data_IF_019819425019
#
_entry.id   IF_019819425019
#
_cell.length_a   1.000
_cell.length_b   1.000
_cell.length_c   1.000
_cell.angle_alpha   90.00
_cell.angle_beta   90.00
_cell.angle_gamma   90.00
#
_symmetry.space_group_name_H-M   'P 1'
#
loop_
_entity.id
_entity.type
_entity.pdbx_description
1 polymer ?
#
# COMPACT_ATOMS: atom_id res chain seq x y z
N UNK A 1 -16.78 -7.72 -11.74
CA UNK A 1 -16.13 -8.41 -12.39
C UNK A 1 -15.61 -7.61 -13.12
N UNK A 2 -16.02 -7.74 -14.45
CA UNK A 2 -15.27 -7.14 -15.88
C UNK A 2 -15.61 -5.63 -15.52
N UNK A 3 -16.24 -5.11 -15.14
CA UNK A 3 -16.14 -3.29 -14.81
C UNK A 3 -15.15 -2.81 -13.67
N UNK A 4 -15.38 -3.91 -11.98
CA UNK A 4 -14.33 -3.52 -11.53
C UNK A 4 -12.73 -3.17 -11.60
N UNK A 5 -12.42 -4.57 -12.58
CA UNK A 5 -10.89 -4.89 -13.29
C UNK A 5 -10.70 -3.65 -14.06
N UNK A 6 -11.77 -3.32 -15.18
CA UNK A 6 -11.96 -1.83 -16.34
C UNK A 6 -11.59 -0.99 -15.53
N UNK A 7 -12.09 -0.40 -14.36
CA UNK A 7 -11.97 0.75 -12.88
C UNK A 7 -10.66 0.83 -12.70
N UNK A 8 -10.41 -0.76 -12.36
CA UNK A 8 -9.21 -0.43 -11.61
C UNK A 8 -7.92 0.11 -12.26
N UNK A 9 -7.76 -0.62 -13.70
CA UNK A 9 -7.27 -0.34 -15.23
C UNK A 9 -7.08 0.94 -14.93
N UNK A 10 -8.11 1.47 -15.22
CA UNK A 10 -8.53 3.28 -15.74
C UNK A 10 -7.86 4.14 -14.37
N UNK A 11 -8.27 3.52 -13.45
CA UNK A 11 -7.06 4.55 -12.09
C UNK A 11 -6.07 4.17 -12.26
N UNK A 12 -5.49 3.21 -11.94
CA UNK A 12 -3.78 3.34 -12.63
C UNK A 12 -3.55 3.77 -13.61
N UNK A 13 -3.74 3.90 -14.83
CA UNK A 13 -3.86 4.66 -15.72
C UNK A 13 -3.63 6.59 -15.28
N UNK A 14 -5.01 6.50 -14.16
CA UNK A 14 -4.82 8.04 -14.07
C UNK A 14 -4.32 8.26 -12.83
N UNK A 15 -3.44 7.74 -12.44
CA UNK A 15 -2.65 7.92 -11.24
C UNK A 15 -0.77 7.80 -11.54
N UNK A 16 -0.81 7.34 -12.92
CA UNK A 16 0.73 7.95 -13.40
C UNK A 16 0.44 9.29 -14.08
N UNK A 17 -0.56 9.91 -14.22
CA UNK A 17 -0.54 11.36 -14.90
C UNK A 17 -0.01 12.28 -13.88
N UNK A 18 -0.50 11.85 -12.52
CA UNK A 18 -0.76 12.66 -11.33
C UNK A 18 0.55 12.73 -11.00
N UNK A 19 1.07 11.53 -10.73
CA UNK A 19 2.64 10.97 -10.23
C UNK A 19 3.75 12.16 -11.06
N UNK A 20 3.19 12.66 -12.22
CA UNK A 20 4.27 13.62 -13.05
C UNK A 20 4.45 14.94 -12.63
N UNK A 21 3.03 15.38 -11.80
CA UNK A 21 2.69 16.42 -11.33
C UNK A 21 3.51 16.93 -10.12
N UNK A 22 4.87 17.35 -9.90
CA UNK A 22 5.23 17.30 -8.69
C UNK A 22 4.34 18.71 -7.53
N UNK A 23 3.09 17.90 -6.91
CA UNK A 23 2.70 18.36 -6.13
C UNK A 23 2.44 18.04 -4.59
N UNK A 24 2.64 18.12 -3.47
CA UNK A 24 2.84 17.15 -2.14
C UNK A 24 1.14 16.96 -2.08
N UNK A 25 -0.23 17.93 -2.76
CA UNK A 25 -1.30 17.28 -2.80
C UNK A 25 -1.40 16.70 -3.82
N UNK A 26 -1.00 16.72 -4.95
CA UNK A 26 -1.17 15.36 -6.16
C UNK A 26 -0.46 14.27 -5.97
N UNK A 27 0.78 13.78 -4.75
CA UNK A 27 1.47 12.87 -4.60
C UNK A 27 0.40 12.04 -3.37
N UNK A 28 -0.42 12.62 -2.67
CA UNK A 28 -1.26 12.06 -1.89
C UNK A 28 -3.04 11.76 -2.43
N UNK A 29 -3.25 12.66 -3.58
CA UNK A 29 -4.17 12.29 -4.32
C UNK A 29 -3.99 11.09 -5.52
N UNK A 30 -2.60 10.74 -5.63
CA UNK A 30 -1.97 9.66 -6.99
C UNK A 30 -2.10 8.59 -5.72
N UNK A 31 -1.52 8.68 -4.44
CA UNK A 31 -1.37 7.53 -3.30
C UNK A 31 -2.65 6.86 -3.25
N UNK A 32 -3.72 7.67 -2.68
CA UNK A 32 -5.17 7.72 -3.28
C UNK A 32 -5.42 6.57 -4.22
N UNK A 33 -5.71 7.31 -5.10
CA UNK A 33 -5.64 6.23 -6.44
C UNK A 33 -5.18 5.31 -7.08
N UNK A 34 -3.78 5.04 -6.57
CA UNK A 34 -3.23 3.70 -6.80
C UNK A 34 -3.86 3.07 -5.19
N UNK A 35 -4.30 3.24 -4.08
CA UNK A 35 -4.98 2.56 -3.38
C UNK A 35 -6.13 2.33 -3.84
N UNK A 36 -6.79 2.96 -4.83
CA UNK A 36 -8.52 2.51 -4.43
C UNK A 36 -8.36 1.56 -5.98
N UNK A 37 -7.39 1.77 -6.56
CA UNK A 37 -7.13 0.85 -7.79
C UNK A 37 -6.37 -0.25 -7.48
N UNK A 38 -5.77 -0.46 -6.23
CA UNK A 38 -5.34 -1.89 -5.56
C UNK A 38 -6.55 -2.98 -4.91
N UNK A 39 -7.14 -2.18 -3.85
CA UNK A 39 -8.57 -2.26 -3.51
C UNK A 39 -9.93 -2.83 -4.67
N UNK A 40 -10.10 -2.00 -5.68
CA UNK A 40 -10.77 -2.85 -6.73
C UNK A 40 -10.00 -3.77 -7.64
N UNK A 41 -8.88 -3.83 -7.88
CA UNK A 41 -8.18 -5.20 -8.39
C UNK A 41 -8.18 -6.35 -7.48
N UNK A 42 -8.47 -6.03 -5.73
CA UNK A 42 -8.37 -6.87 -5.35
C UNK A 42 -9.56 -7.68 -4.91
N UNK A 43 -10.82 -6.79 -5.11
CA UNK A 43 -12.17 -7.32 -4.92
C UNK A 43 -12.44 -8.28 -6.52
N UNK A 44 -11.97 -7.25 -7.52
CA UNK A 44 -12.20 -7.99 -9.07
C UNK A 44 -12.20 -9.63 -8.94
N UNK A 45 -10.33 -9.43 -8.52
CA UNK A 45 -9.54 -10.79 -8.37
C UNK A 45 -10.73 -11.95 -7.63
N UNK A 46 -11.14 -11.72 -6.43
CA UNK A 46 -12.03 -12.44 -5.52
C UNK A 46 -13.57 -12.68 -6.37
N UNK A 47 -13.90 -11.79 -7.07
CA UNK A 47 -15.01 -12.08 -7.54
C UNK A 47 -15.05 -12.69 -8.92
N UNK A 48 -13.83 -13.05 -9.53
CA UNK A 48 -13.41 -14.08 -10.42
C UNK A 48 -12.58 -14.92 -10.33
N UNK A 49 -12.33 -15.14 -9.00
CA UNK A 49 -12.04 -16.78 -8.73
C UNK A 49 -13.65 -17.31 -8.24
N UNK A 50 -14.57 -16.41 -7.82
CA UNK A 50 -16.18 -16.94 -7.64
C UNK A 50 -16.40 -17.25 -8.74
N UNK A 51 -16.25 -16.73 -9.63
CA UNK A 51 -16.83 -17.14 -11.20
C UNK A 51 -16.50 -18.38 -11.45
N UNK A 52 -15.20 -18.71 -11.28
CA UNK A 52 -14.34 -19.58 -11.72
C UNK A 52 -14.73 -20.86 -11.10
N UNK A 53 -14.84 -20.73 -10.30
CA UNK A 53 -15.21 -21.77 -8.90
C UNK A 53 -16.56 -22.37 -9.14
N UNK A 54 -17.77 -21.71 -9.57
CA UNK A 54 -18.78 -21.46 -10.09
C UNK A 54 -18.91 -22.26 -11.52
N UNK A 55 -18.07 -22.02 -12.18
CA UNK A 55 -18.01 -22.64 -13.81
C UNK A 55 -17.61 -24.04 -13.43
N UNK A 56 -16.75 -24.23 -12.92
CA UNK A 56 -15.95 -25.56 -12.30
C UNK A 56 -16.98 -26.71 -11.49
N UNK A 57 -17.73 -26.36 -11.20
CA UNK A 57 -19.37 -26.68 -10.44
C UNK A 57 -20.57 -27.10 -11.02
N UNK A 58 -20.70 -25.87 -11.83
CA UNK A 58 -21.69 -26.11 -13.19
C UNK A 58 -20.89 -27.32 -13.97
N UNK A 59 -20.06 -27.42 -14.70
CA UNK A 59 -19.32 -28.17 -15.41
C UNK A 59 -19.52 -29.16 -14.94
N UNK A 60 -18.87 -29.73 -13.49
CA UNK A 60 -18.78 -31.05 -12.84
C UNK A 60 -20.65 -31.81 -12.90
N UNK A 61 -21.60 -30.55 -12.74
CA UNK A 61 -22.87 -31.19 -12.57
C UNK A 61 -23.27 -31.26 -13.97
N UNK A 62 -23.07 -31.30 -15.34
CA UNK A 62 -23.23 -31.30 -16.46
C UNK A 62 -22.39 -32.36 -17.07
N UNK A 63 -21.29 -33.01 -16.16
CA UNK A 63 -20.97 -34.20 -16.50
C UNK A 63 -21.40 -35.50 -15.62
N UNK A 64 -21.49 -35.13 -14.75
CA UNK A 64 -22.43 -36.03 -13.55
C UNK A 64 -23.94 -36.49 -14.01
N UNK A 65 -24.48 -35.33 -15.13
CA UNK A 65 -26.17 -35.56 -15.48
C UNK A 65 -25.48 -36.34 -16.85
N UNK A 66 -24.33 -36.20 -17.54
CA UNK A 66 -24.03 -37.22 -19.00
C UNK A 66 -23.65 -38.49 -18.66
N UNK A 67 -22.98 -38.82 -17.62
CA UNK A 67 -22.94 -40.06 -17.13
C UNK A 67 -24.34 -40.79 -16.85
N UNK A 68 -25.20 -39.98 -15.93
CA UNK A 68 -26.25 -41.11 -15.69
C UNK A 68 -27.30 -41.19 -16.74
N UNK A 69 -27.18 -40.38 -17.69
CA UNK A 69 -27.96 -40.59 -19.35
C UNK A 69 -27.15 -41.56 -20.10
N UNK A 70 -25.96 -41.87 -19.86
CA UNK A 70 -25.46 -42.88 -20.13
C UNK A 70 -25.40 -44.62 -19.85
N UNK A 71 -25.73 -44.17 -18.46
CA UNK A 71 -26.12 -45.20 -17.96
C UNK A 71 -27.40 -45.49 -17.48
N UNK A 72 -28.09 -45.53 -17.85
CA UNK A 72 -29.41 -45.56 -18.38
C UNK A 72 -29.58 -46.81 -19.48
N UNK A 73 -29.95 -48.00 -19.39
CA UNK A 73 -30.07 -48.85 -20.21
C UNK A 73 -31.27 -48.61 -21.13
N UNK A 74 -30.29 -48.27 -22.48
CA UNK A 74 -31.39 -47.98 -23.47
C UNK A 74 -32.14 -49.99 -23.73
N UNK A 75 -33.03 -49.33 -23.12
CA UNK A 75 -34.51 -50.52 -22.64
C UNK A 75 -34.98 -50.75 -24.55
N UNK A 76 -33.95 -51.62 -25.26
CA UNK A 76 -34.00 -52.10 -26.63
C UNK A 76 -35.60 -52.50 -26.60
N UNK A 77 -36.95 -52.37 -26.80
CA UNK A 77 -37.86 -52.88 -27.34
C UNK A 77 -37.88 -54.24 -27.15
N UNK A 78 -38.09 -55.18 -26.44
CA UNK A 78 -38.60 -56.11 -26.99
C UNK A 78 -40.09 -56.56 -27.61
N UNK A 79 -39.93 -57.24 -28.87
CA UNK A 79 -40.96 -57.14 -30.06
C UNK A 79 -42.05 -57.80 -29.19
N UNK A 80 -43.32 -57.48 -29.79
CA UNK A 80 -44.34 -58.18 -29.04
C UNK A 80 -44.71 -59.25 -29.10
N UNK A 81 -44.96 -59.86 -27.77
CA UNK A 81 -45.25 -61.49 -27.53
C UNK A 81 -46.80 -61.03 -26.75
N UNK A 82 -47.81 -61.73 -27.21
CA UNK A 82 -49.09 -61.71 -26.91
C UNK A 82 -49.69 -62.04 -25.78
N UNK A 83 -49.99 -61.82 -24.60
CA UNK A 83 -50.96 -62.47 -23.35
C UNK A 83 -50.95 -63.52 -23.24
N UNK A 84 -51.25 -63.59 -21.91
CA UNK A 84 -51.90 -64.16 -20.76
C UNK A 84 -52.14 -63.76 -19.72
N UNK A 85 -53.94 -63.68 -20.08
CA UNK A 85 -54.14 -63.34 -18.60
C UNK A 85 -54.21 -64.59 -17.27
N UNK A 86 -53.60 -64.47 -16.47
CA UNK A 86 -55.00 -64.75 -14.97
C UNK A 86 -54.16 -64.93 -13.49
N UNK A 87 -54.54 -64.18 -12.59
CA UNK A 87 -54.53 -64.50 -11.46
C UNK A 87 -53.36 -64.61 -10.05
N UNK A 88 -53.31 -63.18 -9.53
CA UNK A 88 -53.09 -63.87 -7.65
C UNK A 88 -53.08 -62.49 -7.87
N UNK A 89 -54.36 -62.16 -6.34
CA UNK A 89 -54.06 -60.91 -5.65
C UNK A 89 -53.31 -61.36 -4.31
N UNK A 90 -52.34 -60.07 -4.23
CA UNK A 90 -51.22 -60.48 -3.03
C UNK A 90 -49.95 -60.17 -3.10
N UNK A 91 -48.88 -59.71 -3.73
CA UNK A 91 -47.42 -59.28 -3.29
C UNK A 91 -47.46 -57.76 -2.87
N UNK A 92 -46.90 -57.30 -1.98
CA UNK A 92 -46.70 -55.70 -1.49
C UNK A 92 -45.40 -55.89 -1.87
N UNK A 93 -45.46 -54.70 -3.26
CA UNK A 93 -44.39 -54.13 -3.22
C UNK A 93 -43.67 -53.44 -2.36
N UNK A 94 -43.17 -54.13 -1.68
CA UNK A 94 -42.01 -53.06 -0.86
C UNK A 94 -41.32 -52.56 -1.62
N UNK A 95 -41.39 -51.45 -2.79
CA UNK A 95 -40.72 -50.31 -2.93
C UNK A 95 -39.78 -50.05 -1.91
N UNK A 96 -38.25 -49.81 -2.13
CA UNK A 96 -37.23 -49.15 -1.53
C UNK A 96 -37.54 -47.76 -1.47
N UNK A 97 -37.77 -47.23 -0.27
CA UNK A 97 -37.96 -45.49 -0.14
C UNK A 97 -36.42 -44.76 -0.41
N UNK A 98 -36.28 -44.15 -1.91
CA UNK A 98 -35.31 -43.63 -2.19
C UNK A 98 -34.92 -42.59 -1.24
N UNK A 99 -33.67 -42.73 -0.75
CA UNK A 99 -33.11 -41.86 0.30
C UNK A 99 -33.10 -40.22 -0.35
N UNK A 100 -33.99 -39.63 0.04
CA UNK A 100 -34.21 -38.33 -0.15
C UNK A 100 -33.62 -37.27 0.85
N UNK A 101 -32.58 -37.47 1.46
CA UNK A 101 -31.94 -36.91 2.42
C UNK A 101 -30.62 -35.87 2.22
N UNK A 102 -30.26 -36.62 0.61
CA UNK A 102 -29.45 -35.43 0.08
C UNK A 102 -29.10 -34.21 -0.30
N UNK A 103 -30.04 -33.37 0.20
CA UNK A 103 -30.08 -31.96 -0.29
C UNK A 103 -30.01 -30.98 0.34
N UNK A 104 -29.51 -31.30 1.90
CA UNK A 104 -29.65 -29.87 2.89
C UNK A 104 -28.08 -29.86 3.18
N UNK A 105 -26.71 -30.23 2.71
CA UNK A 105 -25.25 -30.60 3.16
C UNK A 105 -25.00 -28.91 2.31
N UNK A 106 -25.46 -28.79 1.03
CA UNK A 106 -25.18 -27.69 0.15
C UNK A 106 -25.01 -26.11 0.30
N UNK A 107 -26.32 -26.23 1.04
CA UNK A 107 -26.79 -24.49 1.87
C UNK A 107 -25.44 -24.05 2.40
N UNK A 108 -24.97 -25.15 3.71
CA UNK A 108 -24.30 -24.78 4.57
C UNK A 108 -22.83 -24.45 4.13
N UNK A 109 -22.14 -25.02 3.06
CA UNK A 109 -21.14 -24.68 2.51
C UNK A 109 -20.73 -23.40 2.20
N UNK A 110 -22.63 -22.58 1.39
CA UNK A 110 -22.40 -21.10 0.19
C UNK A 110 -21.76 -20.33 2.06
N UNK A 111 -22.57 -20.08 3.15
CA UNK A 111 -22.31 -19.76 3.82
C UNK A 111 -21.05 -19.45 4.95
N UNK A 112 -20.41 -20.53 4.51
CA UNK A 112 -19.46 -20.68 5.20
C UNK A 112 -18.20 -20.05 4.07
N UNK A 113 -18.76 -19.70 2.99
CA UNK A 113 -17.97 -19.11 1.87
C UNK A 113 -17.42 -17.74 1.95
N UNK A 114 -18.52 -17.16 3.10
CA UNK A 114 -18.88 -15.40 3.21
C UNK A 114 -17.93 -15.26 3.99
N UNK A 115 -17.78 -16.04 5.07
CA UNK A 115 -17.09 -15.41 6.06
C UNK A 115 -15.24 -15.62 5.23
N UNK A 116 -14.72 -16.99 4.85
CA UNK A 116 -13.62 -16.78 4.00
C UNK A 116 -13.28 -15.91 3.34
N UNK A 117 -13.92 -15.78 2.35
CA UNK A 117 -14.14 -14.17 1.69
C UNK A 117 -13.38 -13.17 2.61
N UNK A 118 -14.23 -13.04 3.24
CA UNK A 118 -13.86 -11.51 4.16
C UNK A 118 -12.37 -11.94 5.08
N UNK A 119 -12.10 -12.98 5.23
CA UNK A 119 -10.74 -12.87 5.82
C UNK A 119 -10.00 -12.84 4.91
N UNK A 120 -10.11 -13.46 3.50
CA UNK A 120 -8.90 -13.33 2.34
C UNK A 120 -8.62 -11.71 1.83
N UNK A 121 -9.56 -11.25 1.78
CA UNK A 121 -9.79 -9.77 1.88
C UNK A 121 -8.85 -9.07 2.77
N UNK A 122 -9.24 -9.01 4.12
CA UNK A 122 -8.88 -8.42 5.37
C UNK A 122 -7.65 -8.43 5.11
N UNK A 123 -6.89 -10.04 4.80
CA UNK A 123 -5.58 -10.58 4.79
C UNK A 123 -4.85 -10.03 3.79
N UNK A 124 -4.97 -9.82 2.95
CA UNK A 124 -4.80 -8.93 1.56
C UNK A 124 -4.51 -7.44 2.22
N UNK A 125 -5.56 -6.91 2.14
CA UNK A 125 -5.44 -5.97 2.40
C UNK A 125 -4.48 -5.19 3.83
N UNK A 126 -4.38 -5.95 4.87
CA UNK A 126 -3.23 -6.04 5.91
C UNK A 126 -2.35 -6.18 5.25
N UNK A 127 -1.87 -7.17 4.22
CA UNK A 127 -0.51 -7.36 3.22
C UNK A 127 0.41 -6.87 2.42
N UNK A 128 -0.75 -5.76 2.00
CA UNK A 128 -0.57 -4.38 0.91
C UNK A 128 -0.29 -3.34 1.99
N UNK A 129 -1.40 -2.76 2.95
CA UNK A 129 -0.63 -1.97 3.73
C UNK A 129 0.83 -1.92 4.38
N UNK A 130 1.28 -3.79 4.78
CA UNK A 130 2.39 -3.67 5.56
C UNK A 130 3.59 -4.04 4.63
N UNK A 131 3.39 -4.03 2.75
CA UNK A 131 4.06 -3.66 1.86
C UNK A 131 4.46 -2.34 1.60
N UNK A 132 3.59 -1.32 1.85
CA UNK A 132 3.58 0.15 1.32
C UNK A 132 3.85 0.41 2.82
N UNK A 133 4.07 0.14 3.48
CA UNK A 133 4.54 0.30 4.85
C UNK A 133 6.25 0.00 5.15
N UNK A 134 6.59 -1.20 4.48
CA UNK A 134 7.88 -1.53 4.72
C UNK A 134 8.35 -1.02 3.30
N UNK A 135 8.23 -0.50 1.94
CA UNK A 135 9.05 0.49 1.41
C UNK A 135 8.87 1.73 1.25
N UNK A 136 7.46 2.41 1.89
CA UNK A 136 7.81 4.24 1.89
C UNK A 136 8.56 4.20 3.59
N UNK A 137 8.72 3.38 4.44
CA UNK A 137 9.29 3.40 5.98
C UNK A 137 10.54 3.64 5.53
N UNK A 138 11.11 3.45 4.60
CA UNK A 138 12.58 3.20 4.17
C UNK A 138 13.38 4.33 4.29
N UNK A 139 14.38 4.65 4.82
CA UNK A 139 15.36 5.52 4.59
C UNK A 139 15.67 6.20 3.05
N UNK A 140 15.89 5.43 2.32
CA UNK A 140 16.45 5.28 0.89
C UNK A 140 14.57 6.13 0.02
N UNK A 141 13.98 5.91 0.10
CA UNK A 141 12.44 6.48 0.00
C UNK A 141 12.27 7.65 0.22
N UNK A 142 12.51 7.70 1.90
CA UNK A 142 12.58 9.33 2.31
C UNK A 142 13.58 10.35 1.56
N UNK A 143 14.57 9.64 1.37
CA UNK A 143 16.01 10.31 1.26
C UNK A 143 16.24 10.77 -0.53
N UNK A 144 15.37 10.02 -1.28
CA UNK A 144 15.18 10.15 -2.55
C UNK A 144 14.65 11.15 -2.77
N UNK A 145 13.22 10.63 -1.94
CA UNK A 145 12.24 12.28 -1.97
C UNK A 145 12.66 13.67 -1.85
N UNK A 146 13.68 13.98 -0.18
CA UNK A 146 14.17 14.77 -0.18
C UNK A 146 15.08 15.48 -1.25
N UNK A 147 15.86 14.60 -1.81
CA UNK A 147 16.51 14.57 -3.15
C UNK A 147 15.76 15.13 -4.01
N UNK A 148 14.98 14.91 -4.66
CA UNK A 148 13.95 15.28 -5.80
C UNK A 148 13.87 16.54 -5.64
N UNK A 149 13.23 17.10 -4.40
CA UNK A 149 13.13 18.73 -4.06
C UNK A 149 13.99 19.66 -4.32
N UNK A 150 14.59 19.27 -3.34
CA UNK A 150 15.92 20.37 -3.38
C UNK A 150 17.36 19.70 -3.28
N UNK A 151 17.46 18.79 -2.19
CA UNK A 151 18.35 17.92 -2.02
C UNK A 151 19.49 17.44 -2.73
N UNK A 152 19.17 17.43 -3.94
CA UNK A 152 19.81 18.24 -5.31
C UNK A 152 21.12 18.85 -5.18
N UNK A 153 20.41 20.28 -4.73
CA UNK A 153 21.30 21.27 -4.59
C UNK A 153 22.49 21.42 -3.50
N UNK A 154 22.55 20.34 -2.62
CA UNK A 154 23.66 20.11 -2.10
C UNK A 154 24.66 19.09 -2.39
N UNK A 155 24.08 18.14 -3.46
CA UNK A 155 25.06 17.08 -3.97
C UNK A 155 25.79 17.19 -4.97
N UNK A 156 25.58 18.99 -5.35
CA UNK A 156 26.51 19.09 -7.19
C UNK A 156 26.10 17.88 -8.47
N UNK A 157 25.26 17.55 -7.90
CA UNK A 157 24.77 16.42 -9.17
C UNK A 157 24.20 16.95 -10.62
N UNK A 158 25.37 16.79 -11.49
CA UNK A 158 25.17 16.98 -13.15
C UNK A 158 23.83 16.90 -13.79
N UNK A 159 23.09 18.12 -13.57
CA UNK A 159 22.04 18.05 -14.25
C UNK A 159 22.32 18.41 -15.73
N UNK A 160 21.67 17.49 -16.36
CA UNK A 160 22.07 17.06 -18.02
C UNK A 160 23.02 17.90 -18.44
N UNK A 161 24.24 17.28 -18.01
CA UNK A 161 25.89 17.18 -18.27
C UNK A 161 26.62 18.79 -18.14
N UNK A 162 25.58 19.60 -17.51
CA UNK A 162 26.33 20.61 -16.83
C UNK A 162 27.22 20.37 -15.26
N UNK A 163 28.42 21.39 -15.54
CA UNK A 163 29.78 20.75 -14.37
C UNK A 163 28.96 21.40 -12.81
N UNK A 164 29.25 19.93 -12.68
CA UNK A 164 29.01 19.76 -11.06
C UNK A 164 28.67 21.12 -9.52
N UNK A 165 29.80 21.36 -9.98
CA UNK A 165 30.44 22.85 -9.32
C UNK A 165 28.81 24.05 -9.99
N UNK A 166 28.50 24.37 -10.53
CA UNK A 166 27.70 25.07 -11.23
C UNK A 166 25.99 24.82 -10.70
N UNK A 167 25.68 23.74 -9.63
CA UNK A 167 24.41 23.09 -9.45
C UNK A 167 24.49 23.16 -8.09
N UNK A 168 25.50 23.51 -7.02
CA UNK A 168 25.73 23.42 -5.69
C UNK A 168 25.54 24.39 -5.11
N UNK A 169 24.42 24.84 -4.66
CA UNK A 169 24.22 25.94 -3.85
C UNK A 169 23.74 25.57 -2.21
N UNK A 170 24.36 26.22 -1.19
CA UNK A 170 23.97 25.73 0.40
C UNK A 170 21.99 25.93 0.60
N UNK A 171 22.19 25.17 0.80
CA UNK A 171 20.37 24.92 1.90
C UNK A 171 20.31 25.17 2.95
N UNK A 172 19.78 26.23 3.31
CA UNK A 172 19.10 26.01 4.77
C UNK A 172 17.80 25.64 5.32
N UNK A 173 17.51 24.73 5.93
CA UNK A 173 16.20 24.36 6.48
C UNK A 173 15.65 25.08 7.48
N UNK A 174 14.79 26.08 7.26
CA UNK A 174 15.08 27.36 8.11
C UNK A 174 13.51 26.79 9.73
N UNK A 175 13.15 25.92 9.21
CA UNK A 175 11.96 25.24 10.12
C UNK A 175 12.16 23.87 10.18
N UNK A 176 11.83 23.20 10.85
CA UNK A 176 11.86 21.48 11.23
C UNK A 176 11.21 21.30 12.87
N UNK A 177 10.46 20.44 13.03
CA UNK A 177 10.43 20.23 14.24
C UNK A 177 9.12 18.87 14.25
N UNK A 178 8.80 18.12 15.50
CA UNK A 178 7.78 17.11 15.98
C UNK A 178 7.37 17.12 17.20
N UNK A 179 6.43 16.78 17.57
CA UNK A 179 5.96 16.44 19.06
C UNK A 179 6.35 14.93 19.62
N UNK A 180 6.85 14.01 18.46
CA UNK A 180 6.57 12.75 17.97
C UNK A 180 8.15 12.08 17.65
N UNK A 181 8.49 11.19 18.57
CA UNK A 181 9.83 10.49 17.91
C UNK A 181 9.24 9.25 17.09
N UNK A 182 9.13 9.88 15.98
CA UNK A 182 8.50 8.82 14.69
C UNK A 182 9.70 8.69 13.49
N UNK A 183 9.27 7.91 12.57
CA UNK A 183 9.78 7.55 11.85
C UNK A 183 10.44 8.95 10.64
N UNK A 184 9.67 9.49 10.68
CA UNK A 184 9.88 11.22 9.74
C UNK A 184 11.11 11.79 10.63
N UNK A 185 10.62 12.01 11.75
CA UNK A 185 12.38 13.08 12.60
C UNK A 185 13.23 11.87 12.38
N UNK A 186 13.61 10.81 12.65
CA UNK A 186 14.68 9.59 12.24
C UNK A 186 15.52 10.08 11.59
N UNK A 187 14.55 9.59 10.55
CA UNK A 187 14.84 9.93 8.99
C UNK A 187 15.26 11.77 8.90
N UNK A 188 14.73 12.24 8.95
CA UNK A 188 14.95 14.07 8.60
C UNK A 188 16.51 14.10 9.21
N UNK A 189 16.49 13.61 10.67
CA UNK A 189 17.42 13.72 11.49
C UNK A 189 19.12 13.04 10.55
N UNK A 190 18.89 11.83 9.98
CA UNK A 190 19.70 10.80 9.21
C UNK A 190 19.99 11.51 8.13
N UNK A 191 19.03 12.45 7.21
CA UNK A 191 19.45 12.60 5.97
C UNK A 191 20.39 14.16 5.89
N UNK A 192 19.89 15.08 7.01
CA UNK A 192 20.70 16.48 7.87
C UNK A 192 21.90 15.74 7.90
N UNK A 193 21.78 14.86 8.75
CA UNK A 193 23.50 14.54 9.26
C UNK A 193 24.59 13.84 8.17
N UNK A 194 24.03 12.87 7.40
CA UNK A 194 24.60 12.54 5.87
C UNK A 194 24.86 13.84 4.37
N UNK A 195 24.06 14.36 4.36
CA UNK A 195 24.43 16.03 4.00
C UNK A 195 25.02 17.00 4.52
N UNK A 196 26.46 17.34 5.08
CA UNK A 196 26.90 17.96 5.65
C UNK A 196 26.96 19.55 5.25
N UNK A 197 26.34 19.75 4.05
CA UNK A 197 26.37 21.59 3.65
C UNK A 197 24.91 21.90 4.06
N UNK A 198 23.67 21.12 4.76
CA UNK A 198 22.62 21.92 5.10
C UNK A 198 22.16 22.37 6.21
N UNK A 199 22.79 23.33 6.32
CA UNK A 199 22.43 24.42 7.40
C UNK A 199 21.12 23.84 7.83
N UNK A 200 20.54 24.49 9.43
CA UNK A 200 19.34 24.21 9.79
C UNK A 200 19.21 24.91 10.66
N UNK A 201 17.38 24.99 11.17
CA UNK A 201 16.97 25.81 12.08
C UNK A 201 16.06 24.91 13.03
N UNK A 202 15.82 24.52 14.21
CA UNK A 202 15.07 24.04 14.77
C UNK A 202 13.57 24.66 15.46
N UNK A 203 12.31 24.84 14.48
CA UNK A 203 10.90 25.09 14.93
C UNK A 203 10.40 24.41 16.43
N UNK A 204 10.72 24.64 17.51
CA UNK A 204 10.92 26.14 17.99
C UNK A 204 12.05 26.02 19.47
N UNK A 205 11.92 26.96 20.02
CA UNK A 205 12.81 26.75 21.63
C UNK A 205 11.73 27.07 22.10
N UNK A 206 11.61 28.03 22.01
CA UNK A 206 9.85 28.06 23.25
C UNK A 206 8.68 27.40 23.09
N UNK A 207 8.13 26.86 24.55
CA UNK A 207 6.78 26.09 24.73
C UNK A 207 5.56 27.08 24.10
N UNK A 208 5.87 28.03 23.11
CA UNK A 208 4.42 28.86 22.93
C UNK A 208 4.78 29.30 21.91
N UNK A 209 3.54 28.99 21.13
CA UNK A 209 3.60 29.53 19.47
C UNK A 209 3.00 30.77 19.18
N UNK A 210 2.41 31.61 20.11
CA UNK A 210 2.13 32.68 20.54
C UNK A 210 1.69 33.28 22.23
N UNK A 211 1.28 34.06 21.96
CA UNK A 211 0.91 34.30 23.57
C UNK A 211 -0.12 33.50 24.59
N UNK A 212 0.23 32.57 25.11
CA UNK A 212 -1.01 31.63 26.06
C UNK A 212 -1.21 30.75 24.86
N UNK A 213 -0.97 30.30 24.03
CA UNK A 213 -0.73 29.45 22.99
C UNK A 213 0.18 28.40 22.89
N UNK A 214 0.12 26.88 23.61
CA UNK A 214 0.96 26.19 23.54
C UNK A 214 1.61 25.87 22.04
N UNK A 215 3.08 25.91 21.92
CA UNK A 215 3.76 24.71 21.22
C UNK A 215 3.79 23.39 21.65
N UNK A 216 3.74 22.55 20.35
CA UNK A 216 3.97 20.70 21.44
C UNK A 216 5.45 20.64 20.56
N UNK A 217 5.77 21.69 19.25
CA UNK A 217 7.46 21.28 19.09
C UNK A 217 8.15 22.19 19.72
N UNK A 218 7.95 22.91 20.40
CA UNK A 218 9.25 23.57 21.71
C UNK A 218 10.19 22.50 22.06
N UNK A 219 11.34 22.93 22.10
CA UNK A 219 12.27 22.23 22.70
C UNK A 219 11.93 22.16 24.39
N UNK A 220 11.35 23.45 24.92
CA UNK A 220 11.25 23.96 26.21
C UNK A 220 9.83 24.06 26.77
N UNK A 221 9.16 23.74 27.84
CA UNK A 221 7.88 24.58 28.20
C UNK A 221 7.72 25.34 27.88
N UNK A 222 6.29 26.11 28.31
CA UNK A 222 5.92 27.45 28.50
C UNK A 222 6.98 28.40 29.32
N UNK A 223 7.37 27.68 30.62
CA UNK A 223 7.98 28.38 31.71
C UNK A 223 9.42 28.79 30.99
N UNK A 224 9.67 28.34 29.29
CA UNK A 224 11.03 28.62 29.19
C UNK A 224 12.22 28.35 29.52
N UNK A 225 12.18 26.92 30.68
CA UNK A 225 13.42 26.28 31.13
C UNK A 225 13.36 25.36 31.04
N UNK A 226 12.14 24.47 31.54
CA UNK A 226 11.76 23.31 31.29
C UNK A 226 11.74 22.61 29.87
N UNK A 227 13.19 21.61 29.86
CA UNK A 227 12.67 20.73 28.48
C UNK A 227 11.53 20.08 28.49
N UNK A 228 10.85 20.17 26.74
CA UNK A 228 9.55 19.16 27.30
C UNK A 228 9.81 18.06 26.57
N UNK A 229 10.97 17.70 25.67
CA UNK A 229 10.97 16.73 25.17
C UNK A 229 12.85 15.97 25.01
N UNK A 230 13.61 15.24 26.00
CA UNK A 230 14.88 14.98 26.57
C UNK A 230 15.17 14.57 25.34
N UNK A 231 14.57 13.49 24.70
CA UNK A 231 14.83 12.48 23.69
C UNK A 231 14.90 13.17 21.99
N UNK A 232 14.75 14.86 22.01
CA UNK A 232 14.28 15.75 20.79
C UNK A 232 16.05 16.33 21.07
N UNK A 233 16.11 16.79 22.26
CA UNK A 233 17.39 17.50 22.49
C UNK A 233 18.37 17.16 22.27
N UNK A 234 18.31 15.39 22.74
CA UNK A 234 19.45 14.78 22.72
C UNK A 234 20.07 14.36 21.11
N UNK A 235 18.81 14.49 20.73
CA UNK A 235 18.63 13.97 18.60
C UNK A 235 19.54 15.46 18.35
N UNK A 236 18.69 16.71 18.74
CA UNK A 236 19.66 17.70 18.02
C UNK A 236 20.90 17.86 18.44
N UNK A 237 21.75 17.43 19.81
CA UNK A 237 22.93 17.68 20.28
C UNK A 237 23.85 16.35 19.16
N UNK A 238 22.88 15.37 19.16
CA UNK A 238 24.10 14.56 18.21
C UNK A 238 24.34 14.80 16.75
N UNK A 239 23.38 15.83 15.86
CA UNK A 239 23.08 16.17 14.75
C UNK A 239 24.17 17.15 15.03
N UNK A 240 23.99 18.18 15.69
CA UNK A 240 25.42 19.30 15.94
C UNK A 240 26.75 18.48 15.83
N UNK A 241 26.54 17.75 16.91
CA UNK A 241 28.28 16.93 17.13
C UNK A 241 28.26 15.98 15.56
N UNK A 242 27.89 15.32 15.02
CA UNK A 242 28.00 14.77 13.62
C UNK A 242 28.50 15.94 12.87
N UNK A 243 27.97 16.99 12.89
CA UNK A 243 28.23 18.27 11.60
C UNK A 243 30.03 18.47 12.22
N UNK A 244 29.90 18.48 12.93
CA UNK A 244 31.84 18.59 13.29
C UNK A 244 31.92 20.02 13.55
N UNK A 245 33.22 20.24 13.68
CA UNK A 245 33.82 21.73 13.78
C UNK A 245 33.49 22.27 12.76
N UNK A 246 32.98 23.22 12.29
CA UNK A 246 32.71 24.20 10.73
C UNK A 246 34.12 24.21 10.10
N UNK A 247 34.35 23.30 8.99
CA UNK A 247 35.41 23.64 8.82
C UNK A 247 35.65 24.59 7.48
N UNK A 248 36.56 25.48 8.15
CA UNK A 248 36.68 26.69 8.09
C UNK A 248 36.80 26.79 6.50
N UNK A 249 36.05 26.98 5.42
CA UNK A 249 36.35 27.16 3.97
C UNK A 249 37.67 27.29 3.61
N UNK A 250 38.25 27.28 3.20
CA UNK A 250 39.64 27.52 2.59
C UNK A 250 39.83 28.64 2.07
N UNK A 251 39.86 29.79 2.71
CA UNK A 251 39.84 31.28 2.59
C UNK A 251 39.98 31.53 0.70
N UNK A 252 38.83 31.10 -0.12
CA UNK A 252 39.45 31.43 -1.52
C UNK A 252 40.77 32.76 -1.80
N UNK A 253 41.52 32.47 -1.75
CA UNK A 253 42.79 33.36 -2.18
C UNK A 253 42.13 34.25 -3.49
N UNK A 254 41.58 35.14 -2.80
CA UNK A 254 41.39 36.39 -3.61
C UNK A 254 42.46 36.42 -4.45
N UNK A 255 42.30 35.92 -5.91
CA UNK A 255 43.47 36.33 -6.92
C UNK A 255 43.30 37.88 -6.52
N UNK A 256 44.64 38.37 -6.61
CA UNK A 256 45.14 39.60 -6.37
C UNK A 256 44.97 40.48 -7.99
N UNK A 257 44.47 39.65 -8.67
CA UNK A 257 44.39 40.52 -10.41
C UNK A 257 43.32 40.96 -10.78
N UNK A 258 41.90 41.03 -9.72
CA UNK A 258 40.89 42.46 -10.32
C UNK A 258 41.14 43.71 -9.50
N UNK A 259 42.13 44.07 -8.89
CA UNK A 259 42.64 44.96 -8.15
C UNK A 259 43.10 46.15 -9.24
N UNK A 260 43.72 46.21 -10.48
CA UNK A 260 44.24 46.68 -11.08
C UNK A 260 43.77 47.28 -12.87
N UNK A 261 42.47 47.22 -12.73
CA UNK A 261 41.50 47.39 -13.58
C UNK A 261 40.62 48.57 -13.45
#
# INVERSE_FOLDING_TARGET
>A
AVVLTSMSLGMLCVAEFFMDKCGVQHLVISMGFLFIAFLCCTVSLVLWMRVAITCVKWSQETLDLREVELASPVSGAAPDLPCQEDLAPGARSDTPDLPTGRRRTCLQLVTRSKRCLAFMVSGLLLTSLGIVWMLYGRYEAFAGEVDSRWGFLVRGAPLNGANAAATEAPVWVGEFGTNVDDLWWQHMLRYMGERELAGWAYWSLNGQKTNGRPETFGLLMEDSATVRHPWKLKALQRLIRAAGPVRALPRQAREPSELLS
#
